data_IF_688141320370
#
_entry.id   IF_688141320370
#
_cell.length_a   1.000
_cell.length_b   1.000
_cell.length_c   1.000
_cell.angle_alpha   90.00
_cell.angle_beta   90.00
_cell.angle_gamma   90.00
#
_symmetry.space_group_name_H-M   'P 1'
#
loop_
_entity.id
_entity.type
_entity.pdbx_description
1 polymer ?
#
# COMPACT_ATOMS: atom_id res chain seq x y z
N UNK A 1 28.30 49.57 -19.14
CA UNK A 1 28.28 49.28 -20.90
C UNK A 1 28.46 47.91 -20.69
N UNK A 2 28.89 46.74 -19.63
CA UNK A 2 28.76 45.40 -19.67
C UNK A 2 27.73 44.73 -19.30
N UNK A 3 26.81 45.93 -18.47
CA UNK A 3 25.44 45.13 -18.10
C UNK A 3 24.33 45.59 -19.02
N UNK A 4 24.49 45.93 -20.03
CA UNK A 4 23.95 46.41 -21.20
C UNK A 4 23.78 45.18 -22.19
N UNK A 5 25.13 44.22 -22.45
CA UNK A 5 25.40 43.86 -23.18
C UNK A 5 24.68 42.46 -22.63
N UNK A 6 24.91 42.04 -21.41
CA UNK A 6 24.04 40.65 -20.64
C UNK A 6 22.61 40.78 -20.76
N UNK A 7 21.81 42.00 -21.12
CA UNK A 7 20.92 42.22 -21.24
C UNK A 7 20.16 42.02 -22.71
N UNK A 8 20.67 42.57 -23.23
CA UNK A 8 20.73 42.02 -25.02
C UNK A 8 20.89 40.41 -25.47
N UNK A 9 21.89 39.93 -24.99
CA UNK A 9 22.08 38.43 -25.05
C UNK A 9 21.15 37.82 -24.05
N UNK A 10 20.17 37.64 -22.79
CA UNK A 10 19.65 37.30 -22.70
C UNK A 10 17.97 37.22 -23.06
N UNK A 11 17.74 38.94 -24.07
CA UNK A 11 16.58 38.44 -24.67
C UNK A 11 16.43 38.17 -26.05
N UNK A 12 17.84 37.93 -26.73
CA UNK A 12 18.32 37.09 -27.76
C UNK A 12 18.45 35.52 -27.68
N UNK A 13 18.62 35.16 -26.60
CA UNK A 13 18.49 33.71 -26.03
C UNK A 13 16.75 33.12 -25.72
N UNK A 14 16.02 34.25 -25.38
CA UNK A 14 14.91 34.26 -25.17
C UNK A 14 13.59 33.99 -26.19
N UNK A 15 13.79 34.60 -27.37
CA UNK A 15 13.65 34.48 -29.07
C UNK A 15 13.95 33.11 -29.62
N UNK A 16 14.90 32.83 -29.16
CA UNK A 16 15.56 31.60 -29.96
C UNK A 16 14.91 30.34 -29.44
N UNK A 17 13.88 30.18 -28.76
CA UNK A 17 13.55 29.46 -27.95
C UNK A 17 11.81 29.31 -28.63
N UNK A 18 12.02 29.11 -30.45
CA UNK A 18 11.26 29.50 -30.68
C UNK A 18 10.26 27.20 -31.07
N UNK A 19 9.74 27.26 -29.83
CA UNK A 19 9.61 25.53 -30.05
C UNK A 19 8.62 25.66 -31.19
N UNK A 20 9.53 24.50 -32.15
CA UNK A 20 8.50 24.54 -33.26
C UNK A 20 7.33 23.14 -32.74
N UNK A 21 6.15 23.88 -33.04
CA UNK A 21 5.25 22.85 -32.64
C UNK A 21 5.51 21.35 -33.53
N UNK A 22 6.53 20.84 -32.55
CA UNK A 22 6.31 19.01 -32.90
C UNK A 22 5.03 18.54 -33.36
N UNK A 23 5.00 18.08 -34.80
CA UNK A 23 3.77 17.38 -35.34
C UNK A 23 3.58 16.28 -33.69
N UNK A 24 2.68 15.88 -33.63
CA UNK A 24 2.00 15.49 -32.77
C UNK A 24 2.22 14.15 -33.29
N UNK A 25 3.30 13.18 -32.59
CA UNK A 25 3.28 11.65 -32.70
C UNK A 25 1.92 11.34 -32.28
N UNK A 26 1.32 10.25 -33.43
CA UNK A 26 0.75 9.31 -32.89
C UNK A 26 1.02 8.94 -31.62
N UNK A 27 -0.12 9.33 -30.54
CA UNK A 27 0.28 8.04 -29.15
C UNK A 27 0.62 6.65 -30.02
N UNK A 28 1.21 6.02 -29.85
CA UNK A 28 0.95 4.52 -29.65
C UNK A 28 -0.01 4.29 -28.71
N UNK A 29 -0.81 3.41 -29.37
CA UNK A 29 -1.68 2.51 -28.75
C UNK A 29 -0.74 1.64 -27.85
N UNK A 30 -0.60 1.79 -26.73
CA UNK A 30 0.02 1.33 -25.59
C UNK A 30 -0.93 0.53 -25.00
N UNK A 31 -0.43 -0.94 -25.72
CA UNK A 31 -0.90 -2.25 -24.95
C UNK A 31 -0.16 -2.37 -23.85
N UNK A 32 -0.75 -2.17 -23.18
CA UNK A 32 -0.25 -1.90 -21.45
C UNK A 32 0.66 -3.34 -21.35
N UNK A 33 1.89 -3.47 -21.04
CA UNK A 33 2.71 -4.28 -21.07
C UNK A 33 2.36 -4.93 -19.65
N UNK A 34 2.15 -6.69 -19.95
CA UNK A 34 1.64 -7.56 -18.97
C UNK A 34 1.88 -7.10 -17.82
N UNK A 35 3.23 -6.49 -17.09
CA UNK A 35 3.99 -6.03 -16.10
C UNK A 35 3.24 -4.68 -15.31
N UNK A 36 2.83 -3.82 -16.16
CA UNK A 36 1.54 -3.13 -15.93
C UNK A 36 0.03 -3.21 -15.83
N UNK A 37 -0.45 -4.32 -15.95
CA UNK A 37 -1.54 -4.47 -16.01
C UNK A 37 -1.67 -5.84 -14.42
N UNK A 38 -0.70 -6.27 -14.04
CA UNK A 38 -0.21 -6.90 -12.64
C UNK A 38 0.25 -5.70 -11.75
N UNK A 39 0.59 -4.64 -11.77
CA UNK A 39 0.66 -4.05 -10.54
C UNK A 39 -0.33 -3.05 -10.83
N UNK A 40 -1.05 -2.67 -11.81
CA UNK A 40 -2.50 -1.78 -11.88
C UNK A 40 -3.78 -2.96 -10.95
N UNK A 41 -3.36 -4.24 -11.36
CA UNK A 41 -4.60 -5.00 -10.16
C UNK A 41 -4.02 -5.61 -8.98
N UNK A 42 -2.77 -5.57 -8.40
CA UNK A 42 -2.16 -5.28 -7.23
C UNK A 42 -2.51 -4.44 -6.64
N UNK A 43 -2.65 -2.84 -6.94
CA UNK A 43 -2.59 -2.13 -5.85
C UNK A 43 -4.10 -1.67 -6.29
N UNK A 44 -5.19 -1.65 -7.13
CA UNK A 44 -6.44 -2.05 -6.83
C UNK A 44 -7.35 -2.91 -5.82
N UNK A 45 -6.16 -4.18 -6.05
CA UNK A 45 -6.83 -5.35 -4.61
C UNK A 45 -6.51 -4.64 -3.38
N UNK A 46 -5.07 -3.97 -3.13
CA UNK A 46 -4.48 -3.15 -1.70
C UNK A 46 -5.68 -2.23 -1.53
N UNK A 47 -6.00 -1.26 -2.52
CA UNK A 47 -7.22 -0.33 -2.12
C UNK A 47 -8.32 -0.72 -1.85
N UNK A 48 -8.98 -2.13 -2.50
CA UNK A 48 -10.22 -2.39 -1.98
C UNK A 48 -10.10 -3.18 -0.38
N UNK A 49 -8.87 -4.00 0.69
CA UNK A 49 -9.05 -4.24 1.67
C UNK A 49 -8.28 -3.22 2.52
N UNK A 50 -8.39 -2.19 2.14
CA UNK A 50 -8.27 -0.47 2.44
C UNK A 50 -9.84 0.40 2.99
N UNK A 51 -10.62 -0.54 2.13
CA UNK A 51 -12.20 -0.28 2.13
C UNK A 51 -12.66 0.69 0.76
N UNK A 52 -11.74 0.19 -0.58
CA UNK A 52 -12.39 1.44 -1.52
C UNK A 52 -11.74 2.43 -1.85
N UNK A 53 -12.92 3.47 -2.79
CA UNK A 53 -12.70 4.58 -3.29
C UNK A 53 -13.55 5.10 -2.21
N UNK A 54 -14.49 4.88 -1.17
CA UNK A 54 -14.57 5.88 -0.17
C UNK A 54 -13.85 5.78 0.77
N UNK A 55 -13.13 5.40 1.52
CA UNK A 55 -11.81 5.23 2.11
C UNK A 55 -10.47 5.76 1.64
N UNK A 56 -10.25 5.28 0.24
CA UNK A 56 -8.95 6.26 -0.40
C UNK A 56 -9.24 6.85 -1.64
N UNK A 57 -9.96 7.93 -1.40
CA UNK A 57 -9.84 8.37 -2.84
C UNK A 57 -9.14 8.61 -3.81
N UNK A 58 -7.58 8.44 -3.51
CA UNK A 58 -6.34 8.26 -4.17
C UNK A 58 -6.58 6.85 -5.17
N UNK A 59 -5.72 6.90 -6.67
CA UNK A 59 -5.73 5.68 -7.22
C UNK A 59 -4.28 5.67 -7.09
N UNK A 60 -3.96 4.25 -6.48
CA UNK A 60 -2.59 3.74 -6.14
C UNK A 60 -2.40 2.83 -7.87
N UNK A 61 -1.40 3.33 -7.99
CA UNK A 61 -1.01 3.02 -9.24
C UNK A 61 0.88 2.50 -9.43
N UNK A 62 1.45 2.99 -7.92
CA UNK A 62 2.84 2.52 -8.18
C UNK A 62 3.26 2.92 -6.68
N UNK A 63 4.97 2.38 -6.13
CA UNK A 63 5.61 2.54 -4.33
C UNK A 63 5.48 3.91 -4.49
N UNK A 64 5.76 4.61 -5.31
CA UNK A 64 5.52 6.43 -4.97
C UNK A 64 4.29 6.60 -4.18
N UNK A 65 3.17 6.12 -4.43
CA UNK A 65 1.90 6.74 -4.00
C UNK A 65 1.57 6.27 -2.87
N UNK A 66 2.26 4.48 -2.84
CA UNK A 66 2.28 4.86 -0.91
C UNK A 66 3.20 4.93 -0.36
N UNK A 67 4.32 5.64 -0.96
CA UNK A 67 5.06 7.00 -0.07
C UNK A 67 4.14 7.91 0.06
N UNK A 68 4.31 8.56 -0.42
CA UNK A 68 3.11 9.71 -0.58
C UNK A 68 1.54 9.29 0.72
N UNK A 69 1.18 8.27 0.23
CA UNK A 69 -0.11 7.58 1.48
C UNK A 69 0.46 8.33 2.35
N UNK A 70 1.77 7.30 2.19
CA UNK A 70 2.13 7.10 4.64
C UNK A 70 2.29 8.32 4.74
N UNK A 71 3.34 9.50 4.23
CA UNK A 71 3.43 10.74 4.77
C UNK A 71 2.53 11.86 4.96
N UNK A 72 1.05 11.32 3.95
CA UNK A 72 -0.23 12.01 3.94
C UNK A 72 -1.14 11.39 5.23
N UNK A 73 -1.40 10.29 5.30
CA UNK A 73 -2.08 9.70 6.68
C UNK A 73 -3.14 8.73 5.07
N UNK A 74 -3.77 8.09 5.97
CA UNK A 74 -5.14 7.18 5.54
C UNK A 74 -6.04 7.96 6.75
N UNK A 75 -7.24 7.46 6.71
CA UNK A 75 -8.42 7.39 7.53
C UNK A 75 -8.44 6.83 8.75
N UNK A 76 -8.77 6.30 9.59
CA UNK A 76 -9.14 5.91 10.72
C UNK A 76 -10.19 4.84 10.07
N UNK A 77 -11.37 5.16 8.86
CA UNK A 77 -12.32 4.05 8.53
C UNK A 77 -11.57 3.31 7.73
N UNK A 78 -9.97 3.27 7.34
CA UNK A 78 -9.47 1.86 6.75
C UNK A 78 -9.40 0.85 7.45
N UNK A 79 -9.39 0.92 9.27
CA UNK A 79 -9.00 -0.15 10.24
C UNK A 79 -9.94 -0.89 9.76
N UNK A 80 -11.50 -0.30 9.60
CA UNK A 80 -12.45 -1.45 9.89
C UNK A 80 -12.36 -2.26 8.81
N UNK A 81 -12.35 -1.70 7.63
CA UNK A 81 -12.37 -3.13 6.18
C UNK A 81 -10.93 -3.75 6.75
N UNK A 82 -9.55 -3.00 6.93
CA UNK A 82 -8.49 -4.06 7.35
C UNK A 82 -9.04 -5.31 8.36
N UNK A 83 -9.05 -5.02 9.30
CA UNK A 83 -9.76 -5.63 10.46
C UNK A 83 -10.42 -6.78 9.82
N UNK A 84 -11.82 -6.22 9.20
CA UNK A 84 -12.54 -7.50 8.41
C UNK A 84 -11.85 -8.03 7.70
N UNK A 85 -10.77 -8.21 6.93
CA UNK A 85 -9.98 -8.71 5.81
C UNK A 85 -9.38 -9.91 6.60
N UNK A 86 -8.58 -9.40 7.84
CA UNK A 86 -7.47 -10.28 8.85
C UNK A 86 -8.61 -10.81 9.69
N UNK A 87 -9.53 -10.90 10.01
CA UNK A 87 -11.18 -11.66 10.99
C UNK A 87 -10.23 -11.61 12.55
N UNK A 88 -10.27 -10.05 12.76
CA UNK A 88 -9.96 -9.46 13.89
C UNK A 88 -10.47 -7.77 13.95
N UNK A 89 -10.66 -8.21 15.32
CA UNK A 89 -11.37 -7.11 16.06
C UNK A 89 -10.73 -5.63 16.59
N UNK A 90 -11.52 -4.82 16.58
CA UNK A 90 -10.75 -3.58 16.68
C UNK A 90 -9.94 -3.43 17.62
N UNK A 91 -10.18 -3.63 18.91
CA UNK A 91 -8.91 -4.00 19.98
C UNK A 91 -7.30 -4.81 19.30
N UNK A 92 -7.65 -5.66 19.35
CA UNK A 92 -6.56 -6.23 18.47
C UNK A 92 -6.16 -5.46 17.16
N UNK A 93 -6.58 -4.87 16.25
CA UNK A 93 -6.27 -4.29 15.41
C UNK A 93 -5.32 -2.99 15.97
N UNK A 94 -5.97 -2.44 17.05
CA UNK A 94 -5.15 -1.10 17.76
C UNK A 94 -3.91 -1.25 18.66
N UNK A 95 -3.96 -3.11 18.89
CA UNK A 95 -2.47 -3.49 19.76
C UNK A 95 -1.29 -3.74 18.38
N UNK A 96 -1.93 -4.21 17.21
CA UNK A 96 -0.85 -4.20 16.22
C UNK A 96 -0.61 -2.84 15.58
N UNK A 97 -1.21 -1.61 15.88
CA UNK A 97 -1.04 -0.09 15.85
C UNK A 97 -0.20 0.04 16.55
N UNK A 98 0.43 -0.78 17.95
CA UNK A 98 0.70 -0.01 19.15
C UNK A 98 0.41 1.04 19.45
N UNK A 99 -1.02 1.05 19.41
CA UNK A 99 -1.82 1.83 20.29
C UNK A 99 -2.97 1.23 20.85
N UNK A 100 -3.72 2.21 21.84
CA UNK A 100 -4.43 1.64 22.72
C UNK A 100 -6.02 1.36 22.30
N UNK A 101 -6.59 0.84 22.32
CA UNK A 101 -8.21 0.98 22.09
C UNK A 101 -8.91 2.40 21.96
N UNK A 102 -8.76 2.81 23.14
CA UNK A 102 -9.66 4.01 23.08
C UNK A 102 -9.07 5.15 22.69
N UNK A 103 -7.66 4.93 22.24
CA UNK A 103 -7.12 6.18 21.74
C UNK A 103 -7.22 6.41 20.31
N UNK A 104 -7.47 4.78 19.43
CA UNK A 104 -8.46 4.52 18.42
C UNK A 104 -9.57 5.24 18.22
N UNK A 105 -10.58 4.78 19.02
CA UNK A 105 -11.86 4.74 18.95
C UNK A 105 -12.09 6.04 19.38
N UNK A 106 -11.42 7.17 20.31
CA UNK A 106 -11.78 8.77 20.35
C UNK A 106 -11.17 9.46 19.27
N UNK A 107 -10.85 8.99 17.58
CA UNK A 107 -10.56 9.26 16.56
C UNK A 107 -11.97 9.26 15.81
N UNK A 108 -12.23 10.56 15.07
CA UNK A 108 -13.09 10.80 13.89
C UNK A 108 -12.78 9.74 13.21
N UNK A 109 -13.68 9.17 12.59
CA UNK A 109 -13.38 8.01 11.36
C UNK A 109 -13.04 9.07 10.28
N UNK A 110 -13.23 10.10 9.78
CA UNK A 110 -12.37 10.37 8.85
C UNK A 110 -11.01 11.21 9.23
N UNK A 111 -10.77 11.12 10.28
CA UNK A 111 -9.91 11.50 11.00
C UNK A 111 -8.29 10.64 10.65
N UNK A 112 -7.24 11.39 10.15
CA UNK A 112 -5.66 10.63 9.49
C UNK A 112 -5.16 10.39 10.83
N UNK A 113 -4.92 8.93 10.30
CA UNK A 113 -3.50 8.35 11.45
C UNK A 113 -2.31 9.26 11.02
N UNK A 114 -1.49 8.86 12.19
CA UNK A 114 0.03 9.70 11.77
C UNK A 114 0.48 8.47 10.98
N UNK A 115 1.54 9.14 10.58
CA UNK A 115 3.14 8.62 9.69
C UNK A 115 3.20 6.71 10.21
N UNK A 116 3.62 6.37 11.06
CA UNK A 116 3.60 5.36 11.38
C UNK A 116 2.78 4.71 11.60
N UNK A 117 1.66 4.84 11.96
CA UNK A 117 -0.02 3.74 11.67
C UNK A 117 0.04 3.86 10.52
N UNK A 118 -0.08 5.02 9.64
CA UNK A 118 -0.34 4.79 8.34
C UNK A 118 0.45 3.12 7.87
N UNK A 119 1.96 3.43 8.05
CA UNK A 119 2.85 2.53 7.13
C UNK A 119 2.79 1.36 7.66
N UNK A 120 1.96 1.05 9.02
CA UNK A 120 2.15 -0.16 10.06
C UNK A 120 0.57 -0.86 9.16
N UNK A 121 -0.25 0.37 9.19
CA UNK A 121 -1.49 -0.22 7.87
C UNK A 121 -1.27 -0.67 6.51
N UNK A 122 -0.65 0.12 5.94
CA UNK A 122 0.04 -0.41 4.52
C UNK A 122 0.22 -2.06 4.62
N UNK A 123 1.25 -1.77 5.90
CA UNK A 123 2.39 -3.09 5.88
C UNK A 123 0.97 -4.02 5.77
N UNK A 124 0.44 -4.61 6.88
CA UNK A 124 -0.73 -5.03 7.21
C UNK A 124 -1.71 -5.36 6.23
N UNK A 125 -1.96 -3.95 5.50
CA UNK A 125 -2.67 -4.56 3.92
C UNK A 125 -2.43 -5.17 2.95
N UNK A 126 -1.13 -5.15 2.58
CA UNK A 126 0.13 -5.53 1.19
C UNK A 126 0.06 -7.17 1.88
N UNK A 127 0.39 -7.43 3.24
CA UNK A 127 0.25 -8.86 4.07
C UNK A 127 -0.72 -9.63 3.98
N UNK A 128 -1.98 -8.73 4.22
CA UNK A 128 -3.42 -9.16 3.79
C UNK A 128 -3.24 -9.68 1.88
N UNK A 129 -2.83 -9.02 1.13
CA UNK A 129 -3.26 -9.18 0.00
C UNK A 129 -2.69 -10.28 -0.42
N UNK A 130 -1.36 -10.40 0.06
CA UNK A 130 -0.30 -11.84 -0.29
C UNK A 130 -0.90 -12.62 -0.07
N UNK A 131 -1.16 -13.26 0.91
CA UNK A 131 -1.88 -13.92 1.86
C UNK A 131 -3.73 -14.34 1.71
N UNK A 132 -4.27 -13.92 0.80
CA UNK A 132 -5.46 -14.01 0.30
C UNK A 132 -4.85 -14.75 -1.46
N UNK A 133 -4.07 -14.30 -1.91
CA UNK A 133 -3.61 -14.46 -3.20
C UNK A 133 -2.77 -16.04 -2.93
N UNK A 134 -2.13 -15.90 -2.29
CA UNK A 134 -1.40 -17.41 -2.09
C UNK A 134 -2.16 -18.46 -1.40
N UNK A 135 -3.27 -18.30 -0.31
CA UNK A 135 -4.20 -19.47 -0.06
C UNK A 135 -5.11 -19.26 -1.01
N UNK A 136 -6.16 -18.32 -1.88
CA UNK A 136 -6.69 -18.32 -2.67
C UNK A 136 -8.09 -17.91 -1.98
N UNK A 137 -8.17 -17.52 -0.84
CA UNK A 137 -9.44 -17.01 -0.89
C UNK A 137 -9.39 -15.73 0.57
N UNK A 138 -10.12 -15.43 1.13
CA UNK A 138 -10.46 -14.08 1.94
C UNK A 138 -10.81 -15.24 3.05
N UNK A 139 -11.91 -16.09 2.95
CA UNK A 139 -12.15 -17.04 4.43
C UNK A 139 -11.03 -17.80 4.59
N UNK A 140 -10.33 -18.51 3.33
CA UNK A 140 -9.71 -19.42 4.05
C UNK A 140 -8.15 -18.64 4.53
N UNK A 141 -7.49 -17.67 4.15
CA UNK A 141 -7.08 -16.99 4.19
C UNK A 141 -7.05 -16.40 6.11
N UNK A 142 -8.25 -16.02 6.23
CA UNK A 142 -8.46 -16.27 7.75
C UNK A 142 -8.20 -17.32 8.90
N UNK A 143 -8.92 -18.36 8.36
CA UNK A 143 -8.59 -19.43 9.17
C UNK A 143 -7.20 -19.61 9.67
N UNK A 144 -6.46 -19.63 8.12
CA UNK A 144 -5.02 -19.94 8.06
C UNK A 144 -4.48 -19.08 8.90
N UNK A 145 -4.78 -17.47 9.06
CA UNK A 145 -3.98 -16.33 9.93
C UNK A 145 -4.45 -16.79 11.24
N UNK A 146 -5.68 -17.60 11.74
CA UNK A 146 -5.64 -17.90 13.03
C UNK A 146 -5.13 -18.92 13.79
N UNK A 147 -4.88 -20.22 12.47
CA UNK A 147 -4.48 -21.63 13.11
C UNK A 147 -3.00 -21.78 13.48
N UNK A 148 -2.85 -22.67 14.18
CA UNK A 148 -1.34 -22.55 15.12
C UNK A 148 -0.66 -23.25 13.83
N UNK A 149 0.72 -23.21 13.40
CA UNK A 149 1.17 -23.64 12.41
C UNK A 149 2.83 -24.22 13.22
N UNK A 150 3.23 -25.20 12.47
CA UNK A 150 4.23 -25.72 13.11
C UNK A 150 5.83 -25.00 13.03
N UNK A 151 5.49 -24.55 11.79
CA UNK A 151 6.66 -24.11 11.48
C UNK A 151 6.85 -22.39 12.17
N UNK A 152 5.90 -22.04 13.07
CA UNK A 152 5.79 -20.63 13.86
C UNK A 152 5.91 -21.24 15.47
N UNK A 153 6.49 -22.52 15.74
CA UNK A 153 6.12 -23.21 17.04
C UNK A 153 5.21 -23.03 17.72
N UNK A 154 3.98 -24.16 16.94
CA UNK A 154 2.66 -24.20 17.42
C UNK A 154 2.00 -22.97 17.75
N UNK A 155 2.52 -21.86 17.21
CA UNK A 155 1.63 -20.38 17.15
C UNK A 155 0.86 -19.79 16.17
N UNK A 156 -0.44 -19.26 15.89
CA UNK A 156 -0.78 -18.91 14.96
C UNK A 156 -0.27 -17.41 13.94
N UNK A 157 -0.05 -17.70 13.06
CA UNK A 157 0.66 -16.08 12.07
C UNK A 157 0.08 -15.15 13.05
N UNK A 158 -1.14 -15.05 13.05
CA UNK A 158 -1.03 -13.30 13.99
C UNK A 158 -0.63 -13.09 15.16
N UNK A 159 -0.15 -13.82 15.31
CA UNK A 159 0.66 -13.38 16.59
C UNK A 159 2.08 -12.69 16.48
N UNK A 160 2.64 -12.70 15.25
CA UNK A 160 3.74 -12.25 14.73
C UNK A 160 3.31 -10.80 13.91
N UNK A 161 2.38 -10.50 13.74
CA UNK A 161 1.85 -9.66 13.12
C UNK A 161 2.26 -7.48 13.49
N UNK A 162 2.65 -7.70 14.96
CA UNK A 162 2.74 -7.14 16.10
C UNK A 162 4.38 -5.90 15.23
N UNK A 163 4.90 -6.79 14.38
CA UNK A 163 6.54 -6.53 14.02
C UNK A 163 6.79 -6.74 12.74
N UNK A 164 7.57 -5.72 11.97
CA UNK A 164 7.93 -6.09 11.09
C UNK A 164 8.71 -7.17 10.27
N UNK A 165 9.34 -7.63 11.35
CA UNK A 165 10.35 -9.01 11.17
C UNK A 165 9.23 -9.90 11.71
N UNK A 166 8.27 -10.05 12.29
CA UNK A 166 7.08 -10.78 12.46
C UNK A 166 6.34 -11.45 11.18
N UNK A 167 5.65 -9.99 10.57
CA UNK A 167 5.37 -10.31 8.85
C UNK A 167 6.30 -10.28 8.36
N UNK A 168 7.33 -10.23 8.09
CA UNK A 168 8.69 -10.99 7.02
C UNK A 168 8.50 -12.55 7.13
N UNK A 169 8.80 -12.73 8.32
CA UNK A 169 8.65 -14.29 8.74
C UNK A 169 7.49 -15.02 8.28
N UNK A 170 6.12 -14.37 8.28
CA UNK A 170 4.84 -15.08 8.42
C UNK A 170 5.02 -15.29 6.48
N UNK A 171 5.38 -14.04 5.70
CA UNK A 171 5.78 -14.23 4.29
C UNK A 171 6.62 -14.42 3.76
N UNK A 172 7.52 -15.17 4.36
CA UNK A 172 8.34 -16.20 3.88
C UNK A 172 7.62 -17.64 4.39
N UNK A 173 6.51 -17.81 5.09
CA UNK A 173 5.99 -19.33 5.52
C UNK A 173 4.87 -19.22 4.05
N UNK A 174 4.34 -18.19 3.54
CA UNK A 174 3.23 -18.27 2.81
C UNK A 174 4.12 -18.31 1.37
N UNK A 175 5.34 -17.62 1.02
CA UNK A 175 5.96 -18.18 0.01
C UNK A 175 6.59 -19.78 -0.27
N UNK A 176 6.72 -20.42 0.75
CA UNK A 176 7.13 -22.15 0.95
C UNK A 176 5.24 -22.78 0.63
N UNK A 177 4.54 -21.68 1.13
CA UNK A 177 3.01 -22.76 1.17
C UNK A 177 2.98 -22.55 -0.71
N UNK A 178 3.31 -21.36 -1.07
CA UNK A 178 2.91 -21.53 -2.62
C UNK A 178 3.52 -22.46 -3.21
N UNK A 179 5.04 -22.63 -3.18
CA UNK A 179 6.24 -23.67 -3.72
C UNK A 179 5.34 -24.77 -3.09
N UNK A 180 4.55 -25.46 -2.49
CA UNK A 180 4.28 -26.92 -1.83
C UNK A 180 5.17 -26.96 -1.29
N UNK A 181 5.81 -26.32 -0.62
CA UNK A 181 7.05 -26.93 0.48
C UNK A 181 6.21 -26.82 2.10
N UNK A 182 5.94 -27.99 2.46
CA UNK A 182 5.38 -28.22 3.56
C UNK A 182 6.13 -28.65 4.22
N UNK A 183 6.55 -27.56 5.44
CA UNK A 183 7.71 -27.91 6.70
C UNK A 183 8.09 -27.09 7.42
#
# INVERSE_FOLDING_TARGET
>A
IQYVVYLIKLEKLKKAVVIKKSKAYPKPEVDNPPALQEAAVKYESLRVILGGRQTLRQSLSGDFDLIALTREGIKKSTLKSLAEHLGISMETMSGLLHSSYRNIQRKDEDELLDTLKTEKVLELAAFAQRGIEVIGSKEAFKEWLHSPIVALGNKPPLDFLDTSFGIQLVIKILGRLEQGVFS
#
